data_IF_118099184073
#
_entry.id   IF_118099184073
#
_cell.length_a   1.000
_cell.length_b   1.000
_cell.length_c   1.000
_cell.angle_alpha   90.00
_cell.angle_beta   90.00
_cell.angle_gamma   90.00
#
_symmetry.space_group_name_H-M   'P 1'
#
loop_
_entity.id
_entity.type
_entity.pdbx_description
1 polymer ?
#
# COMPACT_ATOMS: atom_id res chain seq x y z
N UNK A 1 0.18 -30.74 -0.11
CA UNK A 1 1.14 -29.69 1.23
C UNK A 1 0.09 -28.33 1.44
N UNK A 2 0.00 -28.20 2.17
CA UNK A 2 -0.83 -26.81 2.78
C UNK A 2 -0.24 -25.83 2.36
N UNK A 3 -0.75 -24.82 1.79
CA UNK A 3 -0.29 -23.61 1.29
C UNK A 3 0.43 -22.35 2.52
N UNK A 4 1.31 -22.00 2.09
CA UNK A 4 1.74 -20.88 3.00
C UNK A 4 0.23 -20.06 3.48
N UNK A 5 -0.69 -19.60 2.94
CA UNK A 5 -1.73 -18.69 2.96
C UNK A 5 -2.91 -19.50 3.97
N UNK A 6 -3.07 -21.15 4.08
CA UNK A 6 -3.72 -21.67 4.64
C UNK A 6 -3.00 -22.21 5.88
N UNK A 7 -1.65 -22.33 6.13
CA UNK A 7 -1.22 -22.02 7.78
C UNK A 7 -1.52 -20.41 8.23
N UNK A 8 -0.92 -19.87 7.65
CA UNK A 8 -1.50 -17.98 8.15
C UNK A 8 -2.77 -17.95 8.88
N UNK A 9 -3.71 -18.45 7.98
CA UNK A 9 -4.84 -18.81 7.90
C UNK A 9 -5.56 -19.49 10.13
N UNK A 10 -4.98 -21.00 9.63
CA UNK A 10 -4.88 -21.58 10.49
C UNK A 10 -4.63 -20.78 12.04
N UNK A 11 -3.44 -20.39 11.64
CA UNK A 11 -2.68 -19.93 13.03
C UNK A 11 -3.63 -18.46 13.27
N UNK A 12 -3.80 -17.95 12.57
CA UNK A 12 -5.23 -16.59 12.80
C UNK A 12 -6.73 -17.13 13.18
N UNK A 13 -7.04 -18.06 12.76
CA UNK A 13 -8.14 -18.72 13.51
C UNK A 13 -8.18 -19.29 14.79
N UNK A 14 -6.71 -19.96 15.33
CA UNK A 14 -6.45 -20.14 16.11
C UNK A 14 -6.10 -19.24 17.90
N UNK A 15 -5.68 -17.59 16.83
CA UNK A 15 -5.30 -16.91 17.81
C UNK A 15 -5.88 -15.91 18.42
N UNK A 16 -6.87 -15.83 17.28
CA UNK A 16 -7.87 -14.65 17.49
C UNK A 16 -9.42 -15.52 17.74
N UNK A 17 -9.52 -14.96 18.96
CA UNK A 17 -11.41 -15.24 19.05
C UNK A 17 -12.01 -14.30 18.46
N UNK A 18 -12.26 -14.87 17.55
CA UNK A 18 -13.48 -14.27 16.40
C UNK A 18 -14.09 -15.31 15.14
N UNK A 19 -15.29 -14.96 15.10
CA UNK A 19 -15.89 -16.32 13.96
C UNK A 19 -15.01 -16.18 12.58
N UNK A 20 -14.48 -17.49 12.14
CA UNK A 20 -13.56 -17.60 11.17
C UNK A 20 -14.65 -16.54 9.59
N UNK A 21 -15.59 -16.54 9.57
CA UNK A 21 -16.31 -15.43 8.70
C UNK A 21 -15.80 -14.29 8.74
N UNK A 22 -16.04 -13.87 10.12
CA UNK A 22 -16.08 -12.10 10.43
C UNK A 22 -14.74 -12.00 10.25
N UNK A 23 -13.38 -13.04 10.81
CA UNK A 23 -12.20 -13.08 10.25
C UNK A 23 -11.98 -12.31 8.91
N UNK A 24 -12.30 -13.61 8.21
CA UNK A 24 -12.21 -13.76 6.60
C UNK A 24 -12.73 -12.21 5.84
N UNK A 25 -13.58 -12.10 6.30
CA UNK A 25 -14.37 -10.70 5.91
C UNK A 25 -13.36 -9.15 6.29
N UNK A 26 -12.71 -8.86 7.29
CA UNK A 26 -11.84 -8.11 7.80
C UNK A 26 -10.42 -8.29 7.48
N UNK A 27 -10.02 -9.55 6.85
CA UNK A 27 -8.56 -9.38 6.21
C UNK A 27 -8.98 -9.08 5.00
N UNK A 28 -10.39 -9.40 4.50
CA UNK A 28 -10.32 -9.46 3.09
C UNK A 28 -10.67 -7.64 2.46
N UNK A 29 -11.43 -6.84 3.56
CA UNK A 29 -11.55 -5.02 3.60
C UNK A 29 -10.39 -5.04 3.65
N UNK A 30 -9.01 -5.14 4.38
CA UNK A 30 -7.66 -4.50 4.90
C UNK A 30 -7.35 -4.76 3.47
N UNK A 31 -7.27 -6.31 2.92
CA UNK A 31 -6.62 -6.17 1.80
C UNK A 31 -7.15 -5.13 0.11
N UNK A 32 -8.27 -5.07 -0.05
CA UNK A 32 -9.03 -4.46 -0.63
C UNK A 32 -8.66 -2.88 -0.23
N UNK A 33 -8.49 -2.44 0.56
CA UNK A 33 -7.99 -0.90 1.21
C UNK A 33 -6.33 -0.70 0.62
N UNK A 34 -5.68 -1.93 1.01
CA UNK A 34 -4.29 -1.70 0.77
C UNK A 34 -4.24 -1.71 -0.93
N UNK A 35 -4.55 -2.87 -1.65
CA UNK A 35 -4.37 -2.72 -2.92
C UNK A 35 -5.25 -1.45 -3.79
N UNK A 36 -6.26 -0.74 -3.07
CA UNK A 36 -7.08 0.20 -3.34
C UNK A 36 -5.95 1.68 -3.15
N UNK A 37 -5.39 1.39 -2.16
CA UNK A 37 -3.84 3.05 -1.73
C UNK A 37 -3.13 2.59 -2.45
N UNK A 38 -2.49 1.04 -2.83
CA UNK A 38 -1.41 1.05 -3.82
C UNK A 38 -1.98 1.52 -5.15
N UNK A 39 -2.70 1.32 -5.62
CA UNK A 39 -3.25 1.79 -7.08
C UNK A 39 -3.21 3.24 -7.07
N UNK A 40 -3.86 3.84 -6.27
CA UNK A 40 -3.98 5.50 -6.38
C UNK A 40 -2.20 5.62 -6.00
N UNK A 41 -1.82 5.36 -4.88
CA UNK A 41 -0.28 6.25 -5.11
C UNK A 41 0.35 5.90 -6.17
N UNK A 42 0.02 4.43 -7.18
CA UNK A 42 1.01 3.89 -8.65
C UNK A 42 0.31 5.22 -9.31
N UNK A 43 -1.11 5.89 -9.62
CA UNK A 43 -2.19 6.67 -10.43
C UNK A 43 -1.22 7.60 -10.20
N UNK A 44 -1.23 8.67 -8.76
CA UNK A 44 -0.32 10.06 -8.59
C UNK A 44 0.97 10.15 -9.25
N UNK A 45 1.75 9.61 -9.03
CA UNK A 45 3.62 9.05 -9.69
C UNK A 45 3.52 9.27 -11.17
N UNK A 46 1.97 8.53 -11.85
CA UNK A 46 2.20 8.13 -12.93
C UNK A 46 1.73 9.72 -13.59
N UNK A 47 1.49 10.51 -12.90
CA UNK A 47 0.82 11.09 -13.56
C UNK A 47 -1.16 11.24 -13.94
N UNK A 48 -1.10 9.62 -13.49
CA UNK A 48 -2.60 9.79 -14.38
C UNK A 48 -3.69 10.66 -13.10
N UNK A 49 -3.74 10.88 -12.39
CA UNK A 49 -4.41 11.76 -11.36
C UNK A 49 -3.42 13.05 -10.56
N UNK A 50 -4.32 13.79 -10.38
CA UNK A 50 -3.44 15.65 -10.32
C UNK A 50 -3.25 15.05 -8.81
N UNK A 51 -3.03 16.04 -7.72
CA UNK A 51 -2.46 16.34 -6.37
C UNK A 51 -3.74 16.29 -5.76
N UNK A 52 -4.93 16.96 -6.28
CA UNK A 52 -5.99 17.29 -5.71
C UNK A 52 -6.56 15.96 -5.10
N UNK A 53 -6.60 15.07 -6.27
CA UNK A 53 -7.47 13.60 -6.28
C UNK A 53 -6.89 13.06 -5.42
N UNK A 54 -5.30 12.57 -5.72
CA UNK A 54 -4.50 11.87 -4.76
C UNK A 54 -5.33 12.37 -2.97
N UNK A 55 -4.79 13.49 -2.79
CA UNK A 55 -5.45 14.10 -1.68
C UNK A 55 -6.79 13.10 -1.24
N UNK A 56 -7.75 13.49 -1.96
CA UNK A 56 -8.98 13.38 -1.82
C UNK A 56 -9.35 11.37 -1.52
N UNK A 57 -8.20 11.03 -2.02
CA UNK A 57 -8.65 9.32 -1.80
C UNK A 57 -7.10 9.06 -1.05
N UNK A 58 -6.36 9.50 -0.36
CA UNK A 58 -5.25 8.77 0.29
C UNK A 58 -4.94 10.00 1.49
N UNK A 59 -5.55 11.32 1.43
CA UNK A 59 -5.36 11.92 2.73
C UNK A 59 -4.21 12.91 2.27
N UNK A 60 -3.83 14.02 3.04
CA UNK A 60 -2.50 15.50 2.45
C UNK A 60 -1.09 14.29 3.13
N UNK A 61 -1.02 13.63 3.90
CA UNK A 61 -0.07 13.41 4.49
C UNK A 61 0.51 12.35 3.92
N UNK A 62 -0.08 11.36 3.43
CA UNK A 62 0.19 9.93 2.59
C UNK A 62 0.28 10.55 0.99
N UNK A 63 0.11 11.68 0.56
CA UNK A 63 0.41 12.43 -0.55
C UNK A 63 1.79 13.12 -0.28
N UNK A 64 1.65 13.93 0.80
CA UNK A 64 3.29 14.19 1.11
C UNK A 64 4.19 13.41 1.07
N UNK A 65 3.97 12.12 1.81
CA UNK A 65 5.39 10.90 2.10
C UNK A 65 5.59 10.69 0.47
N UNK A 66 4.56 9.89 -0.05
CA UNK A 66 4.82 10.26 -1.86
C UNK A 66 5.52 10.89 -2.80
N UNK A 67 5.77 12.28 -2.29
CA UNK A 67 6.26 13.48 -2.98
C UNK A 67 7.61 13.58 -2.49
N UNK A 68 7.68 13.33 -0.86
CA UNK A 68 9.32 13.44 -0.31
C UNK A 68 10.18 12.07 -1.04
N UNK A 69 9.22 10.75 -0.80
CA UNK A 69 9.85 9.22 -1.14
C UNK A 69 9.94 9.39 -2.67
N UNK A 70 9.31 10.39 -3.79
CA UNK A 70 9.98 10.42 -4.60
C UNK A 70 10.89 11.59 -5.27
N UNK A 71 10.92 12.37 -4.53
CA UNK A 71 11.98 13.82 -4.27
C UNK A 71 13.33 12.78 -4.02
N UNK A 72 13.38 12.21 -3.14
CA UNK A 72 15.11 11.44 -2.70
C UNK A 72 15.12 10.39 -3.75
N UNK A 73 14.31 9.76 -4.48
CA UNK A 73 14.64 8.62 -5.78
C UNK A 73 14.61 9.35 -6.87
N UNK A 74 14.58 10.81 -7.06
CA UNK A 74 15.00 11.73 -8.17
C UNK A 74 16.37 12.29 -7.65
N UNK A 75 16.74 12.26 -6.23
CA UNK A 75 17.82 12.79 -6.23
C UNK A 75 18.95 11.67 -6.31
N UNK A 76 18.83 10.40 -6.18
CA UNK A 76 19.94 9.85 -6.18
C UNK A 76 19.94 9.15 -7.56
N UNK A 77 18.74 9.35 -8.18
CA UNK A 77 19.12 8.99 -9.93
C UNK A 77 20.21 10.35 -10.37
N UNK A 78 19.81 11.42 -10.13
CA UNK A 78 20.92 12.78 -10.67
C UNK A 78 22.13 12.66 -9.81
N UNK A 79 22.30 12.26 -8.70
CA UNK A 79 23.51 12.20 -8.31
C UNK A 79 24.46 11.26 -9.05
N UNK A 80 23.67 10.06 -9.06
CA UNK A 80 24.28 8.55 -10.20
C UNK A 80 24.58 9.24 -11.44
N UNK A 81 23.78 9.85 -11.61
CA UNK A 81 24.35 10.40 -13.74
C UNK A 81 25.29 11.82 -13.41
N UNK A 82 25.56 11.92 -12.43
CA UNK A 82 26.47 13.48 -12.61
C UNK A 82 27.59 12.84 -12.59
N UNK A 83 27.52 11.51 -11.62
CA UNK A 83 29.07 11.10 -11.62
C UNK A 83 29.89 11.39 -10.65
N UNK A 84 30.76 11.23 -9.81
CA UNK A 84 32.17 11.81 -9.17
C UNK A 84 32.94 12.86 -10.04
#
# INVERSE_FOLDING_TARGET
MSTQLEKELEYLFREIDKEPTSLLSEALKEGIHILYKRHVGEAYMLGKIDRKKAIQFLGASAVEELDEAWRAVESDIRWGLKGE
#
